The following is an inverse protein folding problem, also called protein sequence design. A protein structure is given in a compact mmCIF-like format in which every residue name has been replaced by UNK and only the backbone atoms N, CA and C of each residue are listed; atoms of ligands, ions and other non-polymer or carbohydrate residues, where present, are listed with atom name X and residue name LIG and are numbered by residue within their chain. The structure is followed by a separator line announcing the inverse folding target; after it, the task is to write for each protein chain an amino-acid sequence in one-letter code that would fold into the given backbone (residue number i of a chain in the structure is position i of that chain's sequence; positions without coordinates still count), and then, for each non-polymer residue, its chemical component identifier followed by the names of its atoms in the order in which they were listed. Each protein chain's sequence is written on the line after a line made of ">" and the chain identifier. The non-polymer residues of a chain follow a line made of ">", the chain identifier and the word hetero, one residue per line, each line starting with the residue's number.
data_IF_619872084277
#
_entry.id   IF_619872084277
#
_cell.length_a   1.000
_cell.length_b   1.000
_cell.length_c   1.000
_cell.angle_alpha   90.00
_cell.angle_beta   90.00
_cell.angle_gamma   90.00
#
_symmetry.space_group_name_H-M   'P 1'
#
loop_
_entity.id
_entity.type
_entity.pdbx_description
1 polymer ?
#
# COMPACT_ATOMS: atom_id res chain seq x y z
N UNK A 1 -2.01 6.56 -6.00
CA UNK A 1 -1.54 5.76 -5.07
C UNK A 1 -0.12 5.47 -6.08
N UNK A 2 0.99 5.13 -5.27
CA UNK A 2 2.01 4.56 -6.72
C UNK A 2 2.93 2.97 -5.77
N UNK A 3 2.79 2.35 -6.88
CA UNK A 3 3.78 1.17 -6.72
C UNK A 3 4.92 0.95 -6.07
N UNK A 4 5.34 0.30 -5.13
CA UNK A 4 6.88 0.05 -4.26
C UNK A 4 7.92 -0.50 -5.03
N UNK A 5 9.01 -0.25 -5.40
CA UNK A 5 10.06 -0.77 -5.98
C UNK A 5 10.35 -2.64 -5.12
N UNK A 6 9.44 -2.76 -4.02
CA UNK A 6 9.57 -3.84 -3.39
C UNK A 6 8.28 -4.85 -3.15
N UNK A 7 8.13 -5.34 -4.84
CA UNK A 7 6.59 -5.58 -4.57
C UNK A 7 6.44 -6.98 -4.86
N UNK A 8 7.72 -7.91 -5.44
CA UNK A 8 7.33 -9.52 -5.63
C UNK A 8 7.21 -10.52 -4.60
N UNK A 9 7.39 -11.55 -4.97
CA UNK A 9 6.70 -12.26 -4.05
C UNK A 9 7.91 -12.44 -2.86
N UNK A 10 7.79 -12.73 -1.41
CA UNK A 10 8.58 -12.62 -0.09
C UNK A 10 9.49 -11.63 -0.10
N UNK A 11 8.64 -10.65 -0.78
CA UNK A 11 9.31 -9.10 -0.40
C UNK A 11 8.79 -8.19 0.54
N UNK A 12 9.19 -8.51 1.93
CA UNK A 12 8.44 -8.46 3.06
C UNK A 12 8.65 -6.74 3.28
N UNK A 13 10.02 -5.91 3.35
CA UNK A 13 10.77 -4.31 2.88
C UNK A 13 8.99 -3.79 2.10
N UNK A 14 8.87 -4.39 1.12
CA UNK A 14 7.61 -3.25 0.31
C UNK A 14 6.57 -3.30 1.31
N UNK A 15 5.94 -4.47 1.91
CA UNK A 15 4.79 -4.81 2.64
C UNK A 15 4.82 -3.88 4.41
N UNK A 16 5.76 -4.06 4.65
CA UNK A 16 6.43 -3.15 5.64
C UNK A 16 6.18 -1.30 5.81
N UNK A 17 6.71 -0.92 4.27
CA UNK A 17 6.44 0.35 4.03
C UNK A 17 5.54 0.68 3.05
N UNK A 18 4.50 -0.12 2.76
CA UNK A 18 3.03 0.23 1.81
C UNK A 18 2.31 0.93 3.25
N UNK A 19 1.23 1.75 2.74
CA UNK A 19 0.05 1.98 3.12
C UNK A 19 -0.96 0.97 3.11
N UNK A 20 -1.15 0.72 1.78
CA UNK A 20 -2.06 -0.45 1.33
C UNK A 20 -1.46 -1.14 0.32
N UNK A 21 -2.21 -2.43 0.07
CA UNK A 21 -1.83 -3.23 -1.25
C UNK A 21 -3.07 -3.63 -2.21
N UNK A 22 -2.75 -3.05 -3.21
CA UNK A 22 -3.31 -2.92 -4.47
C UNK A 22 -3.91 -4.01 -4.85
N UNK A 23 -5.63 -4.69 -5.48
CA UNK A 23 -6.10 -5.76 -5.88
C UNK A 23 -5.55 -5.51 -7.58
N UNK A 24 -4.71 -6.34 -8.03
CA UNK A 24 -4.57 -6.26 -9.28
C UNK A 24 -4.78 -8.01 -9.87
N UNK A 25 -5.99 -7.77 -10.98
CA UNK A 25 -6.23 -8.96 -11.40
C UNK A 25 -4.78 -9.90 -12.31
N UNK A 26 -5.11 -11.24 -12.33
CA UNK A 26 -4.37 -11.40 -13.46
C UNK A 26 -4.03 -11.07 -14.98
N UNK A 27 -2.93 -10.56 -15.56
CA UNK A 27 -2.23 -10.14 -16.53
C UNK A 27 -2.47 -8.44 -16.10
N UNK A 28 -2.28 -7.90 -14.89
CA UNK A 28 -2.16 -6.76 -14.52
C UNK A 28 -3.11 -5.98 -14.86
N UNK A 29 -2.71 -4.28 -14.83
CA UNK A 29 -3.59 -3.29 -14.97
C UNK A 29 -2.92 -2.00 -15.74
N UNK A 30 -3.33 -1.21 -16.12
CA UNK A 30 -2.48 -0.01 -16.82
C UNK A 30 -2.24 1.03 -15.95
N UNK A 31 -1.56 2.56 -16.10
CA UNK A 31 -1.65 3.34 -15.17
C UNK A 31 -2.53 4.32 -15.44
N UNK A 32 -3.54 4.24 -14.43
CA UNK A 32 -4.98 4.98 -14.45
C UNK A 32 -5.73 4.55 -14.43
N UNK A 33 -5.78 3.21 -14.29
CA UNK A 33 -6.64 2.16 -13.95
C UNK A 33 -7.61 2.23 -12.84
N UNK A 34 -8.38 2.65 -12.49
CA UNK A 34 -9.07 1.76 -11.03
C UNK A 34 -8.68 0.75 -10.02
N UNK A 35 -8.45 0.59 -9.00
CA UNK A 35 -8.36 -0.63 -8.69
C UNK A 35 -8.89 -0.65 -7.22
N UNK A 36 -9.23 -1.77 -6.52
CA UNK A 36 -9.27 -1.84 -5.04
C UNK A 36 -7.80 -1.51 -4.36
N UNK A 37 -7.96 -1.02 -3.23
CA UNK A 37 -6.56 -0.71 -1.96
C UNK A 37 -7.41 -1.28 -0.97
N UNK A 38 -7.13 -2.39 -0.58
CA UNK A 38 -6.99 -2.63 0.49
C UNK A 38 -5.87 -1.98 1.84
N UNK A 39 -6.95 -1.52 2.76
CA UNK A 39 -5.52 -0.87 3.78
C UNK A 39 -4.77 -2.19 4.63
N UNK A 40 -3.54 -1.61 4.97
CA UNK A 40 -2.62 -2.39 5.87
C UNK A 40 -3.26 -1.83 7.27
N UNK A 41 -3.01 -2.72 8.60
CA UNK A 41 -3.42 -2.62 9.95
C UNK A 41 -2.68 -1.50 10.72
N UNK A 42 -1.38 -1.19 10.11
CA UNK A 42 -0.51 -0.36 10.34
C UNK A 42 -0.76 1.04 9.51
N UNK A 43 -1.23 0.74 8.50
CA UNK A 43 -1.63 2.39 7.78
C UNK A 43 -2.49 3.25 8.55
N UNK A 44 -2.25 4.76 8.32
CA UNK A 44 -3.13 5.20 9.40
C UNK A 44 -4.62 5.62 8.70
N UNK A 45 -5.35 5.01 8.92
CA UNK A 45 -6.66 5.78 9.31
C UNK A 45 -6.53 7.46 9.52
N UNK A 46 -6.64 7.99 7.89
CA UNK A 46 -6.25 9.40 7.83
C UNK A 46 -7.31 10.22 8.59
N UNK A 47 -7.21 11.54 8.87
CA UNK A 47 -5.63 12.27 8.91
C UNK A 47 -5.49 12.31 10.36
N UNK A 48 -4.34 13.18 10.64
CA UNK A 48 -3.26 13.66 11.78
C UNK A 48 -4.12 13.38 12.71
N UNK A 49 -3.74 12.84 13.75
CA UNK A 49 -3.69 12.69 15.38
C UNK A 49 -2.46 12.56 15.61
N UNK A 50 -1.63 13.95 15.90
CA UNK A 50 -0.68 14.12 16.90
C UNK A 50 -0.42 13.26 17.73
N UNK A 51 0.00 12.16 18.03
CA UNK A 51 0.76 11.24 18.68
C UNK A 51 1.64 11.71 18.95
N UNK A 52 2.23 12.77 19.62
CA UNK A 52 3.73 13.63 19.74
C UNK A 52 4.04 11.76 20.66
N UNK A 53 5.64 11.60 19.51
CA UNK A 53 6.06 10.70 20.06
C UNK A 53 7.28 11.45 21.21
N UNK A 54 7.10 11.76 22.56
CA UNK A 54 8.14 11.91 23.22
C UNK A 54 8.88 10.76 23.91
#
# INVERSE_FOLDING_TARGET
>A
VAPLRYNGPAMLRGIAAADGLAVVPAGGVRSGTEVEILDLPWAPATPWTEGCFT
#
